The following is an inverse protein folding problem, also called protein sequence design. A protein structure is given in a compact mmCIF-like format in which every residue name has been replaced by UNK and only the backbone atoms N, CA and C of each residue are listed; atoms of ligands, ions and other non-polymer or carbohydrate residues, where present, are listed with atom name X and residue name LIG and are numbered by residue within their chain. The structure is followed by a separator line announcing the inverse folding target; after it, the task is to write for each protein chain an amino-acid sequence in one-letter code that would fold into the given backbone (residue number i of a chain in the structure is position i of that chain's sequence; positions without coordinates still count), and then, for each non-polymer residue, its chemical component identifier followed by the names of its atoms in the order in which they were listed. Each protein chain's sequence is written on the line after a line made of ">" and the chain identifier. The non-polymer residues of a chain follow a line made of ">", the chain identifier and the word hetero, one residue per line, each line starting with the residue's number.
data_IF_826241535038
#
_entry.id   IF_826241535038
#
_cell.length_a   1.000
_cell.length_b   1.000
_cell.length_c   1.000
_cell.angle_alpha   90.00
_cell.angle_beta   90.00
_cell.angle_gamma   90.00
#
_symmetry.space_group_name_H-M   'P 1'
#
loop_
_entity.id
_entity.type
_entity.pdbx_description
1 polymer ?
#
# COMPACT_ATOMS: atom_id res chain seq x y z
N UNK A 1 -2.87 -1.29 10.56
CA UNK A 1 -2.89 0.23 10.40
C UNK A 1 -4.37 0.90 10.27
N UNK A 2 -4.49 1.59 11.02
CA UNK A 2 -6.19 2.36 11.39
C UNK A 2 -6.46 3.09 10.17
N UNK A 3 -5.38 3.40 9.02
CA UNK A 3 -5.56 4.61 7.93
C UNK A 3 -6.23 4.36 6.82
N UNK A 4 -6.30 3.14 6.21
CA UNK A 4 -6.95 2.44 5.51
C UNK A 4 -7.76 1.22 5.38
N UNK A 5 -8.22 1.05 6.91
CA UNK A 5 -8.95 0.07 6.99
C UNK A 5 -10.79 0.16 7.02
N UNK A 6 -10.56 1.45 7.19
CA UNK A 6 -12.18 1.79 6.90
C UNK A 6 -12.65 1.36 5.55
N UNK A 7 -11.90 1.08 4.17
CA UNK A 7 -12.48 0.91 3.03
C UNK A 7 -12.77 -0.53 2.88
N UNK A 8 -11.60 -1.31 3.54
CA UNK A 8 -12.04 -2.85 3.92
C UNK A 8 -13.22 -3.09 4.14
N UNK A 9 -14.12 -2.66 5.22
CA UNK A 9 -14.98 -2.83 6.27
C UNK A 9 -16.21 -2.08 5.07
N UNK A 10 -15.70 -1.40 4.30
CA UNK A 10 -17.05 -0.85 3.26
C UNK A 10 -17.09 -1.43 2.17
N UNK A 11 -15.96 -2.34 1.68
CA UNK A 11 -16.37 -3.72 0.64
C UNK A 11 -16.88 -4.69 1.05
N UNK A 12 -16.33 -5.07 1.99
CA UNK A 12 -17.13 -6.05 2.38
C UNK A 12 -18.46 -6.07 2.92
N UNK A 13 -18.53 -4.88 3.37
CA UNK A 13 -20.12 -4.31 3.49
C UNK A 13 -21.22 -4.34 2.38
N UNK A 14 -20.60 -4.06 1.12
CA UNK A 14 -21.19 -3.89 -0.46
C UNK A 14 -21.29 -4.81 -0.90
N UNK A 15 -19.99 -5.78 -0.94
CA UNK A 15 -20.55 -7.25 -1.21
C UNK A 15 -21.17 -7.53 -0.82
N UNK A 16 -21.77 -7.93 0.62
CA UNK A 16 -22.77 -8.37 1.53
C UNK A 16 -24.13 -7.79 0.97
N UNK A 17 -24.20 -6.72 0.40
CA UNK A 17 -25.52 -6.00 -0.19
C UNK A 17 -25.83 -6.22 -1.66
N UNK A 18 -25.01 -6.78 -2.27
CA UNK A 18 -24.93 -7.52 -3.50
C UNK A 18 -24.39 -6.05 -4.41
N UNK A 19 -24.01 -5.21 -3.51
CA UNK A 19 -23.88 -3.07 -4.85
C UNK A 19 -22.21 -3.93 -5.15
N UNK A 20 -22.19 -4.13 -6.02
CA UNK A 20 -20.64 -4.62 -7.38
C UNK A 20 -20.34 -2.98 -7.41
N UNK A 21 -20.81 -2.01 -7.65
CA UNK A 21 -20.46 -1.02 -7.93
C UNK A 21 -19.80 -0.41 -6.81
N UNK A 22 -20.55 -0.07 -5.72
CA UNK A 22 -19.88 0.36 -4.72
C UNK A 22 -18.41 -0.47 -3.96
N UNK A 23 -18.93 -2.17 -4.30
CA UNK A 23 -17.62 -2.70 -3.82
C UNK A 23 -16.50 -1.85 -4.35
N UNK A 24 -16.70 -2.03 -6.01
CA UNK A 24 -15.91 -1.78 -6.99
C UNK A 24 -14.96 0.00 -6.30
N UNK A 25 -15.95 0.86 -6.12
CA UNK A 25 -15.74 2.10 -5.76
C UNK A 25 -14.52 1.91 -4.57
N UNK A 26 -14.95 0.92 -3.77
CA UNK A 26 -14.50 0.96 -2.59
C UNK A 26 -12.51 0.19 -2.80
N UNK A 27 -12.99 -0.66 -3.18
CA UNK A 27 -11.33 -1.45 -3.91
C UNK A 27 -10.59 0.12 -4.55
N UNK A 28 -11.18 0.65 -5.68
CA UNK A 28 -10.25 2.24 -5.40
C UNK A 28 -9.73 2.65 -4.63
N UNK A 29 -10.32 3.03 -3.91
CA UNK A 29 -10.29 3.76 -2.38
C UNK A 29 -9.28 3.57 -1.85
N UNK A 30 -8.95 1.85 -1.25
CA UNK A 30 -8.46 1.33 -0.64
C UNK A 30 -7.11 1.28 -1.71
N UNK A 31 -6.93 1.24 -2.38
CA UNK A 31 -5.75 1.42 -3.69
C UNK A 31 -5.32 2.35 -3.10
N UNK A 32 -5.93 3.61 -3.48
CA UNK A 32 -5.65 4.83 -3.17
C UNK A 32 -4.48 4.80 -1.81
N UNK A 33 -5.18 4.92 -0.63
CA UNK A 33 -4.85 5.27 0.16
C UNK A 33 -3.51 4.42 0.50
N UNK A 34 -3.59 2.99 -0.03
CA UNK A 34 -2.20 2.39 0.80
C UNK A 34 -1.01 2.62 -0.24
N UNK A 35 -1.58 2.79 -1.69
CA UNK A 35 -0.24 3.26 -2.65
C UNK A 35 0.28 4.86 -2.08
N UNK A 36 -0.59 5.72 -2.17
CA UNK A 36 -0.07 7.04 -1.15
C UNK A 36 0.69 7.38 -0.24
N UNK A 37 -0.36 6.78 1.20
CA UNK A 37 0.04 6.37 2.40
C UNK A 37 1.63 6.06 2.25
N UNK A 38 2.17 4.05 1.27
CA UNK A 38 3.25 4.21 1.17
C UNK A 38 4.47 4.93 0.57
N UNK A 39 3.58 5.54 -0.28
CA UNK A 39 5.14 6.86 -1.13
C UNK A 39 5.44 7.50 -0.59
N UNK A 40 4.23 8.42 0.26
CA UNK A 40 4.65 9.50 1.61
C UNK A 40 5.54 9.12 2.28
N UNK A 41 5.50 7.84 3.13
CA UNK A 41 6.25 7.55 4.09
C UNK A 41 7.56 7.11 3.72
N UNK A 42 7.45 6.54 2.60
CA UNK A 42 8.94 6.07 1.84
C UNK A 42 9.54 7.74 1.39
N UNK A 43 9.06 8.49 0.88
CA UNK A 43 10.00 9.98 0.17
C UNK A 43 9.64 10.23 1.38
N UNK A 44 9.44 10.44 2.72
CA UNK A 44 10.01 11.07 3.97
C UNK A 44 10.85 10.39 4.70
N UNK A 45 11.21 9.27 4.57
CA UNK A 45 12.46 8.31 4.37
C UNK A 45 12.40 7.30 5.69
N UNK A 46 10.64 7.59 5.84
CA UNK A 46 10.44 6.11 7.10
C UNK A 46 10.04 5.19 6.46
N UNK A 47 11.05 4.30 5.99
CA UNK A 47 11.22 3.15 5.38
C UNK A 47 10.77 1.87 5.81
N UNK A 48 10.50 1.98 7.75
CA UNK A 48 10.12 0.82 8.45
C UNK A 48 8.87 0.96 8.22
N UNK A 49 7.99 1.90 8.10
CA UNK A 49 6.12 2.23 7.75
C UNK A 49 6.39 1.95 6.57
N UNK A 50 6.98 2.18 5.42
CA UNK A 50 6.74 2.38 3.98
C UNK A 50 6.13 0.86 3.66
N UNK A 51 7.66 -0.29 4.19
CA UNK A 51 7.79 -1.43 4.51
C UNK A 51 6.32 -2.17 4.78
N UNK A 52 5.84 -1.69 6.00
CA UNK A 52 4.86 -2.51 7.14
C UNK A 52 3.66 -1.90 5.75
N UNK A 53 3.53 -1.26 5.30
CA UNK A 53 2.38 -0.33 4.19
C UNK A 53 2.00 -1.36 3.03
N UNK A 54 3.64 -1.93 2.73
CA UNK A 54 4.00 -2.36 1.52
C UNK A 54 3.32 -4.16 1.77
N UNK A 55 3.71 -5.02 2.93
CA UNK A 55 3.17 -5.89 3.37
C UNK A 55 1.97 -6.32 3.91
N UNK A 56 1.10 -5.08 4.41
CA UNK A 56 0.21 -4.70 4.80
C UNK A 56 -0.83 -5.33 2.85
N UNK A 57 -0.49 -3.96 2.14
CA UNK A 57 -1.21 -3.46 0.74
C UNK A 57 -0.94 -5.15 0.30
N UNK A 58 -0.26 -5.93 0.08
CA UNK A 58 0.17 -7.74 -0.59
C UNK A 58 -0.90 -8.35 0.14
N UNK A 59 -1.30 -8.56 1.48
CA UNK A 59 -2.23 -9.04 2.52
C UNK A 59 -3.66 -8.60 1.81
N UNK A 60 -4.27 -7.41 1.87
CA UNK A 60 -5.45 -6.76 1.02
C UNK A 60 -5.19 -6.98 -0.03
N UNK A 61 -4.59 -7.13 -1.07
CA UNK A 61 -4.73 -7.45 -2.70
C UNK A 61 -4.95 -8.45 -2.83
N UNK A 62 -4.52 -9.81 -2.07
CA UNK A 62 -4.77 -10.86 -2.24
C UNK A 62 -6.11 -11.06 -1.42
N UNK A 63 -6.64 -10.39 -0.37
CA UNK A 63 -7.77 -10.77 0.25
C UNK A 63 -8.88 -10.16 -0.91
N UNK A 64 -8.94 -9.24 -1.51
CA UNK A 64 -9.57 -8.98 -2.39
C UNK A 64 -9.89 -8.54 -3.73
N UNK A 65 -8.87 -9.68 -4.43
CA UNK A 65 -8.49 -9.88 -5.56
C UNK A 65 -7.77 -8.81 -6.62
N UNK A 66 -6.80 -7.77 -5.77
CA UNK A 66 -7.02 -6.27 -6.51
C UNK A 66 -5.42 -6.30 -7.48
N UNK A 67 -5.41 -6.57 -8.15
CA UNK A 67 -4.15 -6.93 -8.70
C UNK A 67 -3.06 -5.98 -9.10
N UNK A 68 -3.78 -4.73 -9.61
CA UNK A 68 -3.45 -3.37 -9.93
C UNK A 68 -2.26 -2.72 -8.24
N UNK A 69 -3.01 -3.21 -7.84
CA UNK A 69 -2.26 -2.87 -5.98
C UNK A 69 -0.83 -3.60 -5.89
N UNK A 70 -0.57 -4.45 -6.05
CA UNK A 70 0.63 -5.52 -6.04
C UNK A 70 1.70 -4.91 -7.63
N UNK A 71 1.20 -4.27 -8.22
CA UNK A 71 2.12 -3.64 -9.58
C UNK A 71 2.85 -2.52 -8.62
N UNK A 72 1.86 -1.50 -8.27
CA UNK A 72 2.14 -0.12 -7.24
C UNK A 72 3.04 -0.09 -6.38
N UNK A 73 2.54 -1.27 -5.34
CA UNK A 73 3.32 -1.83 -4.32
C UNK A 73 4.91 -2.24 -4.61
N UNK A 74 5.01 -2.88 -5.81
CA UNK A 74 6.30 -3.24 -6.39
C UNK A 74 7.25 -2.11 -6.66
N UNK A 75 6.33 -0.55 -7.28
CA UNK A 75 7.47 0.40 -7.45
C UNK A 75 7.85 0.78 -5.96
N UNK A 76 6.93 0.84 -5.28
CA UNK A 76 7.23 1.54 -4.20
C UNK A 76 7.95 0.64 -3.22
N UNK A 77 8.23 -0.27 -3.17
CA UNK A 77 9.63 -1.28 -2.77
C UNK A 77 10.58 -1.05 -3.16
N UNK A 78 10.67 -0.66 -4.51
CA UNK A 78 11.69 -0.58 -5.58
C UNK A 78 12.59 0.83 -5.10
N UNK A 79 11.66 1.70 -4.86
CA UNK A 79 12.40 3.10 -4.12
C UNK A 79 12.83 3.21 -2.91
N UNK A 80 12.28 2.16 -1.98
CA UNK A 80 12.44 1.74 -0.89
C UNK A 80 13.70 1.22 -0.64
N UNK A 81 14.22 0.10 -1.64
CA UNK A 81 15.72 -0.54 -2.07
C UNK A 81 16.58 0.42 -2.56
N UNK A 82 16.25 1.47 -3.65
CA UNK A 82 17.20 2.62 -3.96
C UNK A 82 17.71 3.73 -2.35
N UNK A 83 16.70 3.63 -2.04
CA UNK A 83 17.21 4.61 -0.43
C UNK A 83 17.78 4.06 0.14
N UNK A 84 17.48 2.31 0.91
CA UNK A 84 18.31 1.52 1.79
C UNK A 84 20.05 1.73 1.25
N UNK A 85 20.39 1.58 -0.15
CA UNK A 85 21.12 1.72 -0.82
C UNK A 85 22.24 2.96 -0.55
N UNK A 86 21.45 4.18 -1.15
CA UNK A 86 22.08 5.46 -0.59
C UNK A 86 22.23 5.56 0.14
N UNK A 87 21.94 5.39 1.40
CA UNK A 87 22.22 5.12 2.60
C UNK A 87 23.21 4.51 3.40
N UNK A 88 23.47 2.93 2.58
CA UNK A 88 24.26 2.42 3.08
C UNK A 88 25.44 3.12 2.58
N UNK A 89 25.48 3.84 0.95
CA UNK A 89 26.72 4.03 1.10
C UNK A 89 27.70 5.43 1.50
N UNK A 90 26.73 6.24 2.09
CA UNK A 90 26.67 7.19 2.61
C UNK A 90 27.24 6.84 3.91
N UNK A 91 27.05 5.68 4.52
CA UNK A 91 27.68 5.10 5.99
C UNK A 91 28.95 4.76 5.40
N UNK A 92 29.31 4.30 3.91
CA UNK A 92 30.93 4.01 3.92
C UNK A 92 31.53 4.60 3.69
N UNK A 93 31.22 5.61 3.01
CA UNK A 93 32.35 6.92 2.34
C UNK A 93 32.43 7.95 4.15
N UNK A 94 31.35 7.14 5.30
CA UNK A 94 31.89 8.21 6.53
C UNK A 94 32.91 7.49 7.40
#
# INVERSE_FOLDING_TARGET
>A
MPICGKWERLIVWAEKEGNSAKALEFREKLVECIVYTAMEKARKGDLAEAEALVKYGREVAKKFGIEELSFHLSLVEKEIEKKRERRKAVAQTK
#
